data_IF_536455551568
#
_entry.id   IF_536455551568
#
_cell.length_a   1.000
_cell.length_b   1.000
_cell.length_c   1.000
_cell.angle_alpha   90.00
_cell.angle_beta   90.00
_cell.angle_gamma   90.00
#
_symmetry.space_group_name_H-M   'P 1'
#
loop_
_entity.id
_entity.type
_entity.pdbx_description
1 polymer ?
#
# COMPACT_ATOMS: atom_id res chain seq x y z
N UNK A 1 -0.69 -14.86 1.48
CA UNK A 1 0.57 -15.04 1.78
C UNK A 1 0.90 -13.25 2.60
N UNK A 2 1.75 -13.10 2.84
CA UNK A 2 2.07 -11.71 3.39
C UNK A 2 3.35 -11.12 3.09
N UNK A 3 3.39 -10.29 2.66
CA UNK A 3 4.25 -9.19 2.18
C UNK A 3 4.20 -7.80 3.06
N UNK A 4 5.55 -7.54 3.67
CA UNK A 4 5.68 -6.12 4.38
C UNK A 4 6.82 -5.17 3.63
N UNK A 5 6.97 -3.94 3.76
CA UNK A 5 7.54 -3.28 2.79
C UNK A 5 8.31 -2.24 3.83
N UNK A 6 8.90 -1.54 4.19
CA UNK A 6 9.81 -0.53 4.29
C UNK A 6 10.99 0.17 3.83
N UNK A 7 10.94 1.51 4.38
CA UNK A 7 11.74 2.63 3.19
C UNK A 7 13.19 2.17 4.11
N UNK A 8 14.18 1.85 3.16
CA UNK A 8 15.70 2.03 4.21
C UNK A 8 16.43 3.08 4.23
N UNK A 9 16.19 4.29 3.00
CA UNK A 9 16.49 5.77 3.46
C UNK A 9 15.57 6.59 3.95
N UNK A 10 16.43 7.62 4.47
CA UNK A 10 15.63 8.90 4.94
C UNK A 10 14.59 8.58 5.95
N UNK A 11 15.18 7.58 6.66
CA UNK A 11 13.81 6.91 7.87
C UNK A 11 13.75 7.93 9.09
N UNK A 12 14.58 8.72 9.31
CA UNK A 12 14.92 9.64 10.30
C UNK A 12 13.77 10.64 10.08
N UNK A 13 13.37 10.74 8.79
CA UNK A 13 12.50 12.22 8.33
C UNK A 13 11.04 11.60 7.80
N UNK A 14 11.04 10.51 6.98
CA UNK A 14 10.14 10.27 6.25
C UNK A 14 10.07 8.67 6.83
N UNK A 15 8.86 7.96 7.56
CA UNK A 15 9.08 6.50 7.53
C UNK A 15 7.43 6.09 6.66
N UNK A 16 7.89 4.92 5.90
CA UNK A 16 6.19 4.08 5.30
C UNK A 16 6.63 3.11 5.31
N UNK A 17 5.68 2.23 6.35
CA UNK A 17 5.75 0.90 6.55
C UNK A 17 4.43 0.51 5.51
N UNK A 18 4.86 -0.53 5.01
CA UNK A 18 3.54 -1.01 3.93
C UNK A 18 3.23 -2.54 4.26
N UNK A 19 1.76 -2.86 3.96
CA UNK A 19 1.81 -4.79 4.24
C UNK A 19 0.82 -4.63 3.04
N UNK A 20 1.02 -5.92 2.02
CA UNK A 20 -0.18 -6.46 1.14
C UNK A 20 -0.49 -7.63 1.58
N UNK A 21 -1.74 -8.38 1.37
CA UNK A 21 -1.99 -9.53 2.27
C UNK A 21 -2.62 -10.23 1.01
N UNK A 22 -2.72 -11.28 0.78
CA UNK A 22 -3.18 -12.58 -0.43
C UNK A 22 -3.69 -13.11 0.63
N UNK A 23 -4.93 -13.23 0.29
CA UNK A 23 -6.32 -14.53 0.66
C UNK A 23 -7.02 -14.90 -0.52
N UNK A 24 -7.40 -16.24 -0.34
CA UNK A 24 -8.10 -16.72 -1.26
C UNK A 24 -9.36 -15.99 -0.71
N UNK A 25 -10.87 -16.41 -2.02
CA UNK A 25 -11.78 -15.48 -1.39
C UNK A 25 -13.05 -16.42 -1.22
N UNK A 26 -13.37 -16.63 -0.09
CA UNK A 26 -14.28 -17.22 0.31
C UNK A 26 -15.05 -18.33 -0.48
N UNK A 27 -15.59 -17.64 -1.01
CA UNK A 27 -16.80 -18.16 -2.10
C UNK A 27 -16.27 -18.38 -3.27
N UNK A 28 -15.19 -18.11 -3.96
CA UNK A 28 -14.22 -18.52 -4.78
C UNK A 28 -13.08 -18.64 -4.61
N UNK A 29 -12.49 -20.26 -4.51
CA UNK A 29 -10.99 -20.27 -3.84
C UNK A 29 -10.26 -19.75 -5.15
N UNK A 30 -10.65 -20.11 -6.32
CA UNK A 30 -9.88 -19.48 -7.53
C UNK A 30 -9.46 -18.34 -7.76
N UNK A 31 -10.47 -17.09 -6.83
CA UNK A 31 -10.06 -15.87 -6.65
C UNK A 31 -9.36 -15.53 -5.67
N UNK A 32 -8.21 -14.69 -5.60
CA UNK A 32 -7.77 -14.02 -4.10
C UNK A 32 -7.73 -12.56 -4.39
N UNK A 33 -8.12 -12.49 -2.77
CA UNK A 33 -8.36 -10.83 -2.51
C UNK A 33 -7.04 -10.36 -2.42
N UNK A 34 -6.44 -9.30 -2.55
CA UNK A 34 -5.64 -8.30 -2.44
C UNK A 34 -5.81 -7.14 -1.34
N UNK A 35 -5.17 -7.09 -0.43
CA UNK A 35 -5.51 -6.12 0.91
C UNK A 35 -4.13 -5.24 0.78
N UNK A 36 -4.10 -4.44 0.82
CA UNK A 36 -2.26 -3.33 0.74
C UNK A 36 -2.91 -2.03 1.49
N UNK A 37 -2.07 -2.17 2.78
CA UNK A 37 -2.64 -1.31 3.79
C UNK A 37 -0.84 -0.32 4.06
N UNK A 38 -0.72 1.06 4.24
CA UNK A 38 -0.10 1.52 4.19
C UNK A 38 0.04 2.80 5.65
N UNK A 39 1.10 2.93 6.28
CA UNK A 39 0.79 3.69 7.12
C UNK A 39 2.38 4.53 6.63
N UNK A 40 2.56 5.86 6.99
CA UNK A 40 3.04 7.56 6.79
C UNK A 40 3.70 8.19 7.79
N UNK A 41 4.54 7.76 8.21
CA UNK A 41 5.34 9.12 9.52
C UNK A 41 6.20 10.24 9.07
N UNK A 42 5.61 11.22 8.73
CA UNK A 42 6.96 12.20 8.69
C UNK A 42 6.92 13.20 10.12
N UNK A 43 8.72 13.88 10.34
CA UNK A 43 9.28 13.63 10.77
C UNK A 43 9.98 15.21 11.00
N UNK A 44 10.24 16.11 11.80
CA UNK A 44 11.40 16.98 11.56
C UNK A 44 11.19 17.93 10.35
N UNK A 45 10.37 18.24 9.83
CA UNK A 45 10.53 19.11 8.49
C UNK A 45 8.65 19.89 8.55
N UNK A 46 8.47 20.91 8.41
CA UNK A 46 7.70 22.10 8.24
C UNK A 46 6.88 21.79 6.71
N UNK A 47 7.00 20.91 6.08
CA UNK A 47 6.26 20.24 4.62
C UNK A 47 5.60 18.89 5.72
N UNK A 48 5.33 18.95 6.35
CA UNK A 48 5.04 16.91 6.84
C UNK A 48 3.75 16.91 6.26
N UNK A 49 2.41 17.78 5.79
CA UNK A 49 0.97 17.22 5.33
C UNK A 49 1.49 17.52 3.86
N UNK A 50 2.31 17.81 3.01
CA UNK A 50 2.86 18.19 1.75
C UNK A 50 3.22 16.41 1.22
N UNK A 51 4.53 16.09 2.10
CA UNK A 51 4.59 14.80 1.98
C UNK A 51 4.56 13.77 2.25
N UNK A 52 3.34 13.42 3.43
CA UNK A 52 2.55 12.41 3.23
C UNK A 52 1.36 12.47 2.45
N UNK A 53 1.12 13.32 1.94
CA UNK A 53 -0.20 13.66 0.58
C UNK A 53 0.98 13.00 -0.65
N UNK A 54 2.18 13.41 -0.71
CA UNK A 54 3.12 13.17 -1.94
C UNK A 54 3.24 11.31 -1.90
N UNK A 55 3.35 10.65 -0.89
CA UNK A 55 3.44 9.78 0.17
C UNK A 55 2.61 9.03 -0.51
N UNK A 56 1.44 8.99 0.24
CA UNK A 56 0.17 8.51 -0.30
C UNK A 56 -0.61 8.46 -1.55
N UNK A 57 -0.29 9.41 -2.52
CA UNK A 57 -0.42 9.67 -4.01
C UNK A 57 0.67 8.70 -4.40
N UNK A 58 1.65 8.58 -4.18
CA UNK A 58 2.71 7.31 -4.78
C UNK A 58 2.05 6.14 -4.55
N UNK A 59 1.87 5.50 -2.91
CA UNK A 59 1.79 3.88 -2.82
C UNK A 59 0.03 3.76 -3.30
N UNK A 60 -0.60 4.85 -3.74
CA UNK A 60 -1.84 4.59 -4.50
C UNK A 60 -1.64 4.80 -6.01
N UNK A 61 -1.16 5.52 -6.12
CA UNK A 61 -0.63 4.73 -7.75
C UNK A 61 -0.04 3.36 -7.79
N UNK A 62 0.83 3.39 -7.05
CA UNK A 62 1.63 1.84 -6.77
C UNK A 62 0.54 0.51 -6.98
N UNK A 63 -0.62 0.89 -6.24
CA UNK A 63 -1.61 0.09 -5.36
C UNK A 63 -1.96 -0.14 -7.25
N UNK A 64 -2.60 0.82 -7.67
CA UNK A 64 -3.65 0.95 -8.88
C UNK A 64 -2.55 0.13 -10.08
N UNK A 65 -1.49 -0.03 -10.51
CA UNK A 65 -0.63 -0.33 -11.24
C UNK A 65 -0.25 -1.56 -11.14
N UNK A 66 0.12 -2.10 -9.30
CA UNK A 66 -0.05 -3.20 -9.08
C UNK A 66 -1.52 -4.29 -9.42
N UNK A 67 -3.22 -3.62 -9.15
CA UNK A 67 -4.01 -4.25 -9.66
C UNK A 67 -4.14 -4.45 -11.22
N UNK A 68 -3.11 -3.73 -12.03
CA UNK A 68 -3.80 -4.20 -13.19
C UNK A 68 -2.62 -4.94 -13.84
N UNK A 69 -1.55 -4.60 -13.38
CA UNK A 69 -0.69 -5.88 -13.42
C UNK A 69 -1.11 -7.31 -13.02
N UNK A 70 -1.84 -7.52 -12.01
CA UNK A 70 -2.41 -8.81 -11.46
C UNK A 70 -3.57 -8.56 -12.05
N UNK A 71 -4.56 -7.97 -12.63
CA UNK A 71 -5.84 -8.55 -13.60
C UNK A 71 -5.66 -8.82 -14.86
N UNK A 72 -4.10 -8.13 -15.58
CA UNK A 72 -3.10 -8.92 -16.41
C UNK A 72 -3.04 -10.42 -16.36
N UNK A 73 -2.70 -10.67 -15.03
CA UNK A 73 -1.82 -11.94 -14.87
C UNK A 73 -3.09 -12.95 -14.35
N UNK A 74 -4.54 -12.69 -14.35
CA UNK A 74 -5.50 -13.30 -13.98
C UNK A 74 -6.07 -13.66 -12.00
N UNK A 75 -7.24 -13.24 -12.20
CA UNK A 75 -8.02 -13.85 -11.08
C UNK A 75 -7.45 -13.45 -9.30
N UNK A 76 -7.02 -12.39 -9.73
CA UNK A 76 -7.05 -11.38 -8.33
C UNK A 76 -7.98 -10.26 -8.08
N UNK A 77 -8.35 -9.65 -7.27
CA UNK A 77 -9.43 -8.58 -6.86
C UNK A 77 -8.81 -8.04 -5.88
N UNK A 78 -8.02 -6.53 -5.81
CA UNK A 78 -7.46 -5.29 -5.62
C UNK A 78 -8.33 -4.54 -4.70
N UNK A 79 -8.12 -4.33 -3.23
CA UNK A 79 -8.90 -3.57 -2.25
C UNK A 79 -7.75 -2.67 -1.61
N UNK A 80 -8.19 -1.08 -1.94
CA UNK A 80 -7.59 -0.17 -1.03
C UNK A 80 -8.45 0.00 0.41
N UNK A 81 -7.27 0.10 1.15
CA UNK A 81 -8.13 0.77 2.63
C UNK A 81 -6.94 1.90 3.11
N UNK A 82 -7.87 2.99 3.26
CA UNK A 82 -7.76 4.47 4.33
C UNK A 82 -6.20 4.57 4.70
N UNK A 83 -5.80 5.69 4.21
CA UNK A 83 -4.91 6.21 5.23
C UNK A 83 -5.17 6.84 6.24
N UNK A 84 -5.08 6.13 7.78
CA UNK A 84 -5.21 7.09 9.16
C UNK A 84 -3.88 7.68 8.96
N UNK A 85 -4.30 8.95 8.95
CA UNK A 85 -3.52 10.22 10.04
C UNK A 85 -3.43 10.17 11.60
N UNK A 86 -2.22 9.64 11.93
CA UNK A 86 -2.28 9.54 13.40
C UNK A 86 -1.57 11.27 13.39
#
# INVERSE_FOLDING_TARGET
MELKSTNSSFTNMLSGDERLIYKPRPQDPEKTVLTQEAIISVKGVNLGSYLQGLMASMISSNANKGREALDVAHSTHFQNLLFKKL
#
